data_IF_651642517392
#
_entry.id   IF_651642517392
#
_cell.length_a   1.000
_cell.length_b   1.000
_cell.length_c   1.000
_cell.angle_alpha   90.00
_cell.angle_beta   90.00
_cell.angle_gamma   90.00
#
_symmetry.space_group_name_H-M   'P 1'
#
loop_
_entity.id
_entity.type
_entity.pdbx_description
1 polymer ?
#
# COMPACT_ATOMS: atom_id res chain seq x y z
N UNK A 1 21.98 24.96 -1.47
CA UNK A 1 21.16 25.87 -2.52
C UNK A 1 19.70 25.95 -2.14
N UNK A 2 19.13 27.08 -1.70
CA UNK A 2 17.89 27.12 -1.51
C UNK A 2 17.04 26.46 -2.48
N UNK A 3 15.93 25.86 -1.79
CA UNK A 3 14.46 25.27 -2.08
C UNK A 3 14.25 26.12 -3.64
N UNK A 4 13.87 27.40 -3.38
CA UNK A 4 13.79 28.16 -4.66
C UNK A 4 14.62 28.67 -5.85
N UNK A 5 15.55 28.43 -5.57
CA UNK A 5 16.73 28.11 -6.82
C UNK A 5 16.90 26.58 -7.20
N UNK A 6 16.12 25.56 -6.82
CA UNK A 6 15.94 24.34 -8.05
C UNK A 6 14.38 24.33 -8.11
N UNK A 7 13.38 25.01 -8.23
CA UNK A 7 12.63 25.36 -8.67
C UNK A 7 13.02 26.43 -10.16
N UNK A 8 13.42 27.47 -10.23
CA UNK A 8 14.11 28.32 -10.97
C UNK A 8 15.18 27.18 -12.02
N UNK A 9 15.95 26.30 -11.47
CA UNK A 9 16.70 26.13 -11.76
C UNK A 9 15.74 24.77 -12.54
N UNK A 10 15.30 23.92 -12.85
CA UNK A 10 14.64 22.30 -13.01
C UNK A 10 13.27 22.82 -13.92
N UNK A 11 12.58 24.61 -14.22
CA UNK A 11 11.86 24.66 -15.39
C UNK A 11 10.27 24.26 -14.74
N UNK A 12 9.61 24.35 -15.94
CA UNK A 12 7.67 23.96 -15.79
C UNK A 12 7.85 22.84 -15.16
N UNK A 13 8.32 21.49 -15.62
CA UNK A 13 8.18 20.11 -14.88
C UNK A 13 8.67 19.87 -13.50
N UNK A 14 9.24 21.12 -12.73
CA UNK A 14 9.24 20.91 -11.68
C UNK A 14 8.06 21.36 -10.37
N UNK A 15 6.84 21.83 -11.35
CA UNK A 15 5.56 21.90 -10.42
C UNK A 15 4.91 20.35 -10.66
N UNK A 16 4.87 19.85 -11.78
CA UNK A 16 4.24 18.21 -11.83
C UNK A 16 4.79 17.48 -10.87
N UNK A 17 6.52 17.80 -10.54
CA UNK A 17 7.11 16.33 -10.36
C UNK A 17 6.91 17.04 -8.71
N UNK A 18 6.93 18.18 -7.68
CA UNK A 18 6.47 18.26 -6.18
C UNK A 18 5.18 17.78 -6.37
N UNK A 19 4.40 17.89 -7.02
CA UNK A 19 3.15 16.79 -6.57
C UNK A 19 3.30 15.86 -6.59
N UNK A 20 3.68 15.22 -7.78
CA UNK A 20 4.31 13.95 -6.82
C UNK A 20 5.13 13.28 -6.15
N UNK A 21 6.09 14.03 -5.71
CA UNK A 21 6.59 14.14 -4.46
C UNK A 21 5.75 14.18 -3.10
N UNK A 22 5.30 15.08 -3.06
CA UNK A 22 4.20 15.79 -1.92
C UNK A 22 2.85 14.28 -1.88
N UNK A 23 2.51 14.05 -3.28
CA UNK A 23 1.61 12.62 -2.72
C UNK A 23 2.19 11.67 -2.36
N UNK A 24 3.61 11.23 -2.96
CA UNK A 24 4.14 10.12 -2.43
C UNK A 24 4.36 9.98 -1.29
N UNK A 25 4.77 11.30 -0.75
CA UNK A 25 5.21 11.13 0.82
C UNK A 25 3.87 11.22 1.65
N UNK A 26 2.57 11.67 1.38
CA UNK A 26 1.52 11.84 1.74
C UNK A 26 0.94 10.38 2.16
N UNK A 27 1.02 9.44 1.12
CA UNK A 27 0.26 7.98 0.90
C UNK A 27 1.78 7.36 1.53
N UNK A 28 3.13 7.23 1.95
CA UNK A 28 3.81 6.76 2.33
C UNK A 28 3.50 6.88 3.86
N UNK A 29 3.29 8.38 4.52
CA UNK A 29 2.93 8.47 5.69
C UNK A 29 1.29 7.91 6.08
N UNK A 30 0.33 7.94 5.25
CA UNK A 30 -0.76 7.11 5.59
C UNK A 30 -0.73 5.55 5.61
N UNK A 31 0.40 5.09 4.84
CA UNK A 31 0.27 3.69 4.92
C UNK A 31 1.27 2.96 5.90
N UNK A 32 2.48 3.92 6.29
CA UNK A 32 3.28 3.40 7.68
C UNK A 32 2.05 3.50 9.15
N UNK A 33 1.24 4.56 9.13
CA UNK A 33 0.26 4.41 9.89
C UNK A 33 -0.63 3.25 9.70
N UNK A 34 -1.09 2.91 8.73
CA UNK A 34 -2.05 1.80 8.50
C UNK A 34 -1.66 0.70 8.85
N UNK A 35 0.09 0.17 8.77
CA UNK A 35 0.76 -1.23 9.04
C UNK A 35 0.92 -1.15 10.45
N UNK A 36 1.38 -0.18 11.17
CA UNK A 36 1.49 -0.11 12.63
C UNK A 36 0.24 -0.47 13.42
N UNK A 37 -0.31 0.53 12.66
CA UNK A 37 -1.46 -0.19 13.54
C UNK A 37 -2.38 -1.56 13.29
N UNK A 38 -1.86 -2.14 12.19
CA UNK A 38 -2.30 -3.52 12.12
C UNK A 38 -1.78 -4.42 12.79
N UNK A 39 -0.04 -4.38 12.69
CA UNK A 39 0.83 -5.21 13.82
C UNK A 39 0.79 -5.22 15.07
N UNK A 40 0.45 -4.31 15.36
CA UNK A 40 0.62 -3.87 16.67
C UNK A 40 -0.74 -4.69 17.26
N UNK A 41 -1.77 -4.23 16.72
CA UNK A 41 -3.38 -5.11 17.56
C UNK A 41 -3.80 -6.57 17.30
N UNK A 42 -3.35 -7.20 15.80
CA UNK A 42 -4.42 -8.22 15.15
C UNK A 42 -3.28 -9.84 15.56
N UNK A 43 -2.52 -9.06 16.14
CA UNK A 43 -1.81 -10.63 16.65
C UNK A 43 -2.66 -11.07 18.36
N UNK A 44 -2.57 -9.67 18.82
CA UNK A 44 -3.64 -10.01 20.08
C UNK A 44 -5.11 -10.40 19.82
N UNK A 45 -5.90 -9.41 18.87
CA UNK A 45 -6.87 -10.22 18.91
C UNK A 45 -7.23 -11.27 18.23
N UNK A 46 -6.86 -11.92 17.28
CA UNK A 46 -6.77 -13.53 16.40
C UNK A 46 -6.50 -14.26 17.68
N UNK A 47 -5.08 -13.97 19.08
CA UNK A 47 -5.19 -15.28 19.66
C UNK A 47 -6.11 -14.98 20.44
N UNK A 48 -6.80 -13.92 20.78
CA UNK A 48 -7.82 -14.11 22.37
C UNK A 48 -8.69 -14.41 21.22
N UNK A 49 -9.28 -14.39 19.84
CA UNK A 49 -10.68 -15.02 19.51
C UNK A 49 -10.58 -16.51 19.56
N UNK A 50 -9.42 -17.16 18.95
CA UNK A 50 -9.14 -18.23 18.65
C UNK A 50 -9.03 -19.19 20.12
N UNK A 51 -8.48 -18.52 21.37
CA UNK A 51 -8.61 -19.13 22.92
C UNK A 51 -10.33 -19.35 22.36
N UNK A 52 -11.24 -17.88 23.02
CA UNK A 52 -12.50 -18.16 23.00
C UNK A 52 -12.83 -18.93 22.37
N UNK A 53 -13.04 -19.04 21.70
CA UNK A 53 -13.51 -20.05 20.12
C UNK A 53 -13.21 -21.59 20.65
N UNK A 54 -12.07 -21.62 21.02
CA UNK A 54 -11.42 -23.34 21.88
C UNK A 54 -12.23 -23.68 22.88
N UNK A 55 -12.87 -22.42 23.88
CA UNK A 55 -13.21 -22.22 24.59
C UNK A 55 -14.98 -22.48 24.73
N UNK A 56 -15.59 -22.68 23.50
CA UNK A 56 -17.21 -22.83 23.46
C UNK A 56 -17.39 -21.54 23.77
N UNK A 57 -16.90 -20.23 23.98
CA UNK A 57 -17.68 -19.03 24.23
C UNK A 57 -17.59 -18.12 22.58
N UNK A 58 -18.18 -18.65 21.70
CA UNK A 58 -18.44 -17.83 20.36
C UNK A 58 -18.86 -16.71 20.40
N UNK A 59 -19.78 -16.33 21.34
CA UNK A 59 -20.52 -14.83 21.76
C UNK A 59 -19.56 -14.44 22.07
N UNK A 60 -18.46 -14.07 23.00
CA UNK A 60 -17.23 -13.58 23.25
C UNK A 60 -16.43 -13.12 21.85
N UNK A 61 -16.34 -14.31 21.47
CA UNK A 61 -15.27 -14.01 20.32
C UNK A 61 -15.93 -13.23 19.00
N UNK A 62 -17.29 -12.91 18.76
CA UNK A 62 -17.92 -12.22 17.88
C UNK A 62 -17.80 -11.12 18.45
N UNK A 63 -18.58 -10.52 19.88
CA UNK A 63 -18.30 -9.36 20.40
C UNK A 63 -16.26 -9.05 20.40
N UNK A 64 -15.72 -9.71 20.76
CA UNK A 64 -14.20 -9.04 20.41
C UNK A 64 -13.74 -8.89 19.15
N UNK A 65 -14.04 -9.71 17.72
CA UNK A 65 -14.24 -9.22 16.40
C UNK A 65 -14.92 -8.34 16.22
N UNK A 66 -15.92 -7.73 16.83
CA UNK A 66 -17.24 -6.68 16.23
C UNK A 66 -16.31 -5.55 16.62
N UNK A 67 -15.86 -5.42 17.95
CA UNK A 67 -14.96 -4.52 18.66
C UNK A 67 -14.10 -4.17 17.66
N UNK A 68 -13.08 -5.05 17.13
CA UNK A 68 -12.00 -4.84 16.35
C UNK A 68 -12.25 -5.06 14.73
N UNK A 69 -13.50 -4.04 14.35
CA UNK A 69 -13.73 -4.59 12.66
C UNK A 69 -13.18 -3.53 11.78
N UNK A 70 -12.37 -2.60 12.46
CA UNK A 70 -11.39 -1.78 11.83
C UNK A 70 -10.05 -2.86 11.03
N UNK A 71 -9.82 -4.23 11.80
CA UNK A 71 -8.53 -5.10 11.39
C UNK A 71 -9.44 -5.86 9.95
N UNK A 72 -8.84 -6.12 8.99
CA UNK A 72 -8.91 -7.40 7.98
C UNK A 72 -9.04 -8.51 8.14
N UNK A 73 -8.16 -8.90 8.91
CA UNK A 73 -8.45 -10.67 9.76
C UNK A 73 -9.71 -10.49 10.73
N UNK A 74 -10.12 -9.08 11.62
CA UNK A 74 -11.37 -9.72 12.11
C UNK A 74 -12.40 -9.81 11.10
N UNK A 75 -12.70 -8.55 10.29
CA UNK A 75 -13.56 -8.96 9.41
C UNK A 75 -13.92 -10.11 8.53
N UNK A 76 -12.90 -10.59 8.17
CA UNK A 76 -12.46 -12.49 7.70
C UNK A 76 -13.22 -13.52 8.24
N UNK A 77 -12.93 -12.99 9.69
CA UNK A 77 -13.01 -14.08 11.01
C UNK A 77 -14.80 -13.55 11.31
N UNK A 78 -15.32 -12.77 11.24
CA UNK A 78 -16.35 -12.09 11.61
C UNK A 78 -17.54 -13.17 10.56
N UNK A 79 -17.45 -12.69 9.08
CA UNK A 79 -17.88 -13.54 7.67
C UNK A 79 -18.30 -14.67 7.95
N UNK A 80 -17.23 -15.47 8.32
CA UNK A 80 -17.57 -16.96 8.64
C UNK A 80 -18.37 -17.58 10.00
N UNK A 81 -17.68 -16.65 10.91
CA UNK A 81 -18.45 -16.91 12.49
C UNK A 81 -19.84 -16.56 12.60
N UNK A 82 -20.47 -15.67 11.87
CA UNK A 82 -21.79 -14.89 11.72
C UNK A 82 -22.99 -16.31 11.37
N UNK A 83 -22.19 -17.35 10.01
CA UNK A 83 -23.04 -17.84 9.26
C UNK A 83 -23.54 -19.28 10.44
N UNK A 84 -24.97 -19.11 10.53
CA UNK A 84 -25.52 -20.16 11.51
C UNK A 84 -25.10 -21.51 10.65
N UNK A 85 -25.20 -22.53 11.21
CA UNK A 85 -25.11 -24.02 11.16
C UNK A 85 -24.58 -24.13 9.32
N UNK A 86 -23.66 -23.79 9.34
CA UNK A 86 -22.63 -23.47 8.05
C UNK A 86 -21.91 -25.20 7.81
N UNK A 87 -21.91 -25.64 7.06
CA UNK A 87 -20.89 -26.83 6.70
C UNK A 87 -19.92 -26.61 6.38
N UNK A 88 -18.72 -27.25 6.73
CA UNK A 88 -17.25 -26.88 7.13
C UNK A 88 -16.44 -26.18 5.69
N UNK A 89 -17.28 -26.71 4.33
CA UNK A 89 -17.05 -26.38 2.80
C UNK A 89 -17.82 -24.86 2.82
N UNK A 90 -19.26 -24.64 3.81
CA UNK A 90 -19.52 -23.12 3.65
C UNK A 90 -18.92 -22.23 4.25
N UNK A 91 -18.16 -22.44 5.37
CA UNK A 91 -17.47 -21.70 6.21
C UNK A 91 -15.95 -21.84 5.36
N UNK A 92 -15.08 -22.61 5.28
CA UNK A 92 -14.13 -21.99 4.31
C UNK A 92 -14.54 -21.46 3.54
N UNK A 93 -15.46 -21.28 2.83
CA UNK A 93 -15.74 -20.52 1.10
C UNK A 93 -15.88 -18.97 1.73
N UNK A 94 -16.20 -19.08 3.24
CA UNK A 94 -16.82 -17.59 3.31
C UNK A 94 -15.43 -16.99 4.01
N UNK A 95 -14.39 -17.63 5.27
CA UNK A 95 -12.71 -17.34 4.88
C UNK A 95 -12.62 -16.69 3.58
N UNK A 96 -12.29 -17.87 3.18
CA UNK A 96 -12.14 -17.52 1.46
C UNK A 96 -12.30 -16.16 0.81
N UNK A 97 -13.14 -16.14 0.75
CA UNK A 97 -14.47 -15.13 -0.34
C UNK A 97 -14.13 -13.37 0.19
N UNK A 98 -14.36 -13.61 1.72
CA UNK A 98 -14.02 -12.52 2.43
C UNK A 98 -12.54 -12.06 2.78
N UNK A 99 -11.37 -13.11 2.62
CA UNK A 99 -9.79 -12.87 2.72
C UNK A 99 -10.01 -12.30 0.84
N UNK A 100 -10.32 -12.83 -0.05
CA UNK A 100 -9.73 -12.15 -1.40
C UNK A 100 -10.98 -11.02 -1.45
N UNK A 101 -12.03 -10.88 -0.90
CA UNK A 101 -12.52 -9.16 -0.72
C UNK A 101 -11.49 -8.21 0.01
N UNK A 102 -10.74 -8.54 1.07
CA UNK A 102 -9.74 -7.68 1.56
C UNK A 102 -8.46 -7.39 0.99
N UNK A 103 -7.68 -8.13 0.46
CA UNK A 103 -6.97 -8.01 -0.67
C UNK A 103 -6.73 -6.59 -1.19
N UNK A 104 -8.09 -5.90 -2.11
CA UNK A 104 -8.16 -4.70 -2.89
C UNK A 104 -7.64 -3.60 -1.43
N UNK A 105 -8.28 -3.93 -0.56
CA UNK A 105 -7.90 -2.49 0.59
C UNK A 105 -6.93 -2.90 0.88
N UNK A 106 -5.89 -3.93 1.35
CA UNK A 106 -4.95 -3.62 1.52
C UNK A 106 -3.63 -3.55 0.39
N UNK A 107 -4.17 -3.25 -0.86
CA UNK A 107 -3.19 -3.16 -2.19
C UNK A 107 -3.58 -1.79 -2.33
N UNK A 108 -4.48 -1.09 -2.07
CA UNK A 108 -5.02 0.42 -2.59
C UNK A 108 -4.01 1.66 -2.69
N UNK A 109 -2.84 1.63 -2.00
CA UNK A 109 -2.23 2.76 -2.88
C UNK A 109 -0.58 1.96 -3.49
N UNK A 110 -0.97 0.97 -3.59
CA UNK A 110 0.04 0.29 -4.20
C UNK A 110 -0.12 1.14 -6.20
N UNK A 111 -0.95 0.73 -6.81
CA UNK A 111 -1.07 1.38 -8.30
C UNK A 111 -0.53 2.90 -8.06
N UNK A 112 -0.93 3.76 -7.05
CA UNK A 112 -0.46 5.44 -7.33
C UNK A 112 1.27 5.33 -7.01
N UNK A 113 1.77 4.19 -6.18
CA UNK A 113 3.27 4.38 -6.10
C UNK A 113 3.80 4.33 -7.49
N UNK A 114 3.19 3.12 -8.05
CA UNK A 114 3.39 2.49 -9.19
C UNK A 114 3.33 3.52 -10.73
N UNK A 115 2.46 3.94 -9.77
CA UNK A 115 2.45 5.46 -11.36
C UNK A 115 3.46 6.77 -11.12
N UNK A 116 3.82 6.84 -9.99
CA UNK A 116 4.83 7.39 -9.04
C UNK A 116 6.32 7.34 -9.77
N UNK A 117 6.23 6.29 -9.51
CA UNK A 117 7.92 5.55 -9.68
C UNK A 117 8.30 5.47 -11.11
N UNK A 118 6.83 5.23 -12.16
CA UNK A 118 7.02 5.45 -13.32
C UNK A 118 7.21 6.50 -14.25
N UNK A 119 6.21 7.77 -13.47
CA UNK A 119 6.38 9.21 -14.17
C UNK A 119 7.22 9.92 -13.94
N UNK A 120 7.64 9.90 -12.45
CA UNK A 120 8.35 10.44 -11.82
C UNK A 120 9.70 10.83 -12.97
N UNK A 121 10.32 9.42 -13.22
CA UNK A 121 11.64 9.72 -14.39
C UNK A 121 11.29 10.32 -15.76
N UNK A 122 9.86 9.64 -16.24
CA UNK A 122 9.81 10.42 -17.59
C UNK A 122 9.36 11.77 -17.48
N UNK A 123 8.99 12.50 -16.83
CA UNK A 123 8.83 13.96 -16.30
C UNK A 123 9.72 14.91 -15.97
N UNK A 124 11.15 13.69 -15.36
CA UNK A 124 12.63 14.26 -15.43
C UNK A 124 13.05 14.51 -16.67
N UNK A 125 13.02 13.39 -17.58
CA UNK A 125 13.39 13.49 -19.30
C UNK A 125 12.81 14.27 -19.67
N UNK A 126 11.41 14.51 -20.15
CA UNK A 126 10.52 15.79 -20.64
C UNK A 126 11.28 17.21 -19.96
N UNK A 127 11.67 17.38 -19.02
CA UNK A 127 12.13 18.85 -18.35
C UNK A 127 13.61 18.65 -19.23
N UNK A 128 14.50 17.76 -19.68
CA UNK A 128 15.48 17.69 -20.18
C UNK A 128 15.63 17.98 -21.83
N UNK A 129 14.40 17.18 -22.20
CA UNK A 129 13.86 17.64 -23.74
C UNK A 129 13.86 19.76 -24.07
N UNK A 130 12.99 19.82 -22.56
CA UNK A 130 12.62 21.17 -22.96
C UNK A 130 13.59 22.01 -22.74
N UNK A 131 14.72 21.42 -21.71
CA UNK A 131 15.91 22.82 -21.53
C UNK A 131 17.07 22.73 -22.57
N UNK A 132 16.71 21.54 -23.05
CA UNK A 132 17.56 21.38 -24.50
C UNK A 132 17.15 22.42 -25.54
N UNK A 133 15.76 22.13 -25.75
CA UNK A 133 15.19 22.72 -27.22
C UNK A 133 15.03 24.63 -26.95
N UNK A 134 15.44 25.40 -24.94
CA UNK A 134 14.93 26.38 -25.13
C UNK A 134 16.71 27.11 -25.29
N UNK A 135 17.71 25.60 -24.87
CA UNK A 135 19.15 26.23 -25.24
C UNK A 135 19.72 26.20 -26.52
N UNK A 136 18.79 25.52 -27.33
CA UNK A 136 19.07 25.56 -29.19
C UNK A 136 18.21 26.51 -29.52
N UNK A 137 16.92 27.19 -29.09
CA UNK A 137 16.52 28.24 -29.30
C UNK A 137 17.17 29.80 -28.92
N UNK A 138 17.54 28.93 -27.94
CA UNK A 138 18.76 30.74 -27.55
C UNK A 138 19.60 30.85 -28.67
N UNK A 139 20.34 30.08 -29.35
CA UNK A 139 21.32 30.18 -30.67
C UNK A 139 20.80 30.51 -31.54
N UNK A 140 20.07 31.76 -32.10
CA UNK A 140 20.02 32.19 -33.76
C UNK A 140 20.95 32.36 -34.27
N UNK A 141 21.22 31.69 -35.12
CA UNK A 141 21.79 31.75 -36.68
C UNK A 141 21.75 33.42 -36.86
N UNK A 142 22.86 33.91 -36.29
CA UNK A 142 23.62 34.92 -36.76
C UNK A 142 24.23 36.22 -35.78
N UNK A 143 24.61 35.44 -34.87
CA UNK A 143 25.28 36.78 -34.14
C UNK A 143 26.39 35.66 -33.21
N UNK A 144 27.61 35.58 -33.22
CA UNK A 144 28.71 34.61 -33.04
C UNK A 144 29.26 35.86 -31.39
N UNK A 145 28.81 36.58 -30.71
CA UNK A 145 28.80 37.36 -29.61
C UNK A 145 29.31 36.15 -28.14
N UNK A 146 30.36 36.24 -27.29
CA UNK A 146 30.59 35.71 -26.24
C UNK A 146 29.66 35.76 -25.02
N UNK A 147 28.39 36.45 -25.03
CA UNK A 147 27.10 36.66 -24.22
C UNK A 147 26.31 35.28 -24.18
N UNK A 148 26.07 34.85 -25.14
CA UNK A 148 25.30 33.91 -24.86
C UNK A 148 25.66 32.69 -24.91
N UNK A 149 26.81 31.97 -24.97
CA UNK A 149 27.29 30.98 -23.92
C UNK A 149 27.19 30.40 -22.71
N UNK A 150 26.40 31.53 -21.94
CA UNK A 150 25.56 31.62 -20.44
C UNK A 150 24.35 31.41 -20.51
N UNK A 151 23.66 31.83 -21.79
CA UNK A 151 22.01 31.04 -21.92
C UNK A 151 22.21 29.53 -22.32
N UNK A 152 23.29 28.68 -22.76
CA UNK A 152 23.01 27.44 -22.91
C UNK A 152 23.50 26.63 -21.99
N UNK A 153 24.28 27.17 -21.12
CA UNK A 153 24.74 26.66 -20.06
C UNK A 153 23.97 26.09 -19.32
N UNK A 154 23.31 27.70 -19.14
CA UNK A 154 22.04 27.29 -18.09
C UNK A 154 20.74 26.39 -18.41
N UNK A 155 20.45 26.27 -19.61
CA UNK A 155 19.51 25.14 -20.11
C UNK A 155 20.06 23.90 -20.11
N UNK A 156 21.15 23.60 -20.29
CA UNK A 156 21.98 22.09 -20.66
C UNK A 156 21.74 21.98 -18.50
N UNK A 157 21.92 22.94 -17.50
CA UNK A 157 22.42 22.99 -16.20
C UNK A 157 20.39 22.21 -15.72
N UNK A 158 19.59 23.15 -16.06
CA UNK A 158 18.28 22.68 -15.82
C UNK A 158 17.50 21.68 -16.21
N UNK A 159 18.03 20.88 -17.36
CA UNK A 159 17.40 19.91 -18.25
C UNK A 159 18.21 18.87 -16.79
N UNK A 160 19.48 18.35 -16.75
CA UNK A 160 20.40 17.90 -15.33
C UNK A 160 19.31 17.70 -14.31
N UNK A 161 19.24 19.13 -13.68
CA UNK A 161 18.73 19.38 -12.76
C UNK A 161 16.65 18.36 -12.54
N UNK A 162 16.27 18.75 -13.52
CA UNK A 162 14.90 18.01 -13.33
C UNK A 162 14.89 16.56 -13.72
N UNK A 163 16.28 15.89 -14.48
CA UNK A 163 16.19 14.66 -14.32
C UNK A 163 16.56 14.05 -13.28
N UNK A 164 17.72 14.86 -12.57
CA UNK A 164 18.09 14.20 -11.00
C UNK A 164 16.94 14.33 -10.13
N UNK A 165 15.76 15.70 -10.16
CA UNK A 165 14.85 15.56 -9.22
C UNK A 165 13.64 14.44 -9.09
N UNK A 166 13.88 13.93 -11.05
CA UNK A 166 12.79 12.91 -10.89
C UNK A 166 13.14 11.55 -11.03
N UNK A 167 14.59 11.53 -11.01
CA UNK A 167 14.89 9.88 -10.48
C UNK A 167 14.76 10.04 -8.73
N UNK A 168 15.36 10.90 -7.93
CA UNK A 168 15.26 11.11 -6.89
C UNK A 168 13.76 10.58 -6.22
N UNK A 169 12.71 10.95 -6.75
CA UNK A 169 11.21 11.13 -5.58
C UNK A 169 11.18 9.94 -6.71
N UNK A 170 11.67 9.01 -7.74
CA UNK A 170 11.29 7.99 -8.13
C UNK A 170 11.95 7.05 -7.33
N UNK A 171 13.01 6.80 -6.60
CA UNK A 171 13.58 5.85 -5.98
C UNK A 171 13.24 5.72 -4.22
N UNK A 172 12.77 7.18 -4.11
CA UNK A 172 12.78 7.15 -2.60
C UNK A 172 11.05 6.67 -2.52
N UNK A 173 10.01 7.00 -3.55
CA UNK A 173 8.79 6.11 -3.53
C UNK A 173 9.03 4.35 -3.74
N UNK A 174 9.77 3.96 -4.79
CA UNK A 174 10.16 2.52 -5.08
C UNK A 174 10.69 2.09 -3.68
N UNK A 175 11.44 2.68 -2.68
CA UNK A 175 12.35 1.76 -1.81
C UNK A 175 11.06 1.49 -0.59
N UNK A 176 10.04 2.77 -0.26
CA UNK A 176 8.89 2.46 0.61
C UNK A 176 7.83 1.82 -0.38
N UNK A 177 7.60 1.36 -1.25
CA UNK A 177 6.44 0.54 -1.84
C UNK A 177 7.06 -0.87 -2.00
N UNK A 178 8.43 -1.10 -2.19
CA UNK A 178 8.85 -2.32 -1.71
C UNK A 178 8.81 -2.75 -0.58
N UNK A 179 8.38 -2.20 0.12
CA UNK A 179 8.77 -2.15 1.56
C UNK A 179 7.32 -2.69 2.16
N UNK A 180 6.17 -2.07 1.86
CA UNK A 180 4.73 -2.12 1.75
C UNK A 180 4.47 -3.30 1.06
N UNK A 181 5.05 -3.78 0.37
CA UNK A 181 4.79 -4.82 -0.89
C UNK A 181 5.32 -6.20 0.31
N UNK A 182 6.34 -6.34 0.73
CA UNK A 182 7.02 -6.91 1.39
C UNK A 182 5.65 -7.02 3.06
N UNK A 183 5.26 -6.32 3.06
CA UNK A 183 4.36 -6.29 4.51
C UNK A 183 2.88 -6.91 3.86
N UNK A 184 2.80 -6.57 2.90
CA UNK A 184 1.22 -7.37 2.47
C UNK A 184 1.35 -8.41 2.01
N UNK A 185 2.65 -8.94 1.41
CA UNK A 185 2.76 -10.73 1.31
C UNK A 185 2.86 -11.77 2.65
N UNK A 186 3.62 -10.52 3.43
CA UNK A 186 3.72 -11.20 5.30
C UNK A 186 2.27 -11.39 5.67
N UNK A 187 1.14 -10.32 5.37
CA UNK A 187 -0.15 -9.99 6.02
C UNK A 187 -1.14 -10.95 5.19
N UNK A 188 -0.44 -11.48 3.64
CA UNK A 188 -1.51 -12.45 2.99
C UNK A 188 -1.30 -13.61 3.76
N UNK A 189 0.07 -14.03 3.91
CA UNK A 189 -0.03 -15.41 4.49
C UNK A 189 -0.53 -15.25 6.02
N UNK A 190 -0.06 -14.40 6.97
CA UNK A 190 -0.81 -14.51 7.78
C UNK A 190 -2.53 -14.69 8.20
N UNK A 191 -2.70 -14.14 7.31
CA UNK A 191 -4.27 -14.67 7.00
C UNK A 191 -4.84 -16.06 6.79
N UNK A 192 -3.77 -16.32 5.73
CA UNK A 192 -3.85 -17.46 5.30
C UNK A 192 -3.87 -18.81 6.61
N UNK A 193 -2.83 -18.71 7.48
CA UNK A 193 -2.37 -19.73 8.25
C UNK A 193 -3.32 -19.23 9.38
N UNK A 194 -4.00 -18.35 9.86
CA UNK A 194 -4.91 -17.98 10.64
C UNK A 194 -6.24 -18.18 10.27
N UNK A 195 -6.56 -18.10 9.39
CA UNK A 195 -7.46 -18.60 8.65
C UNK A 195 -7.76 -19.94 8.91
N UNK A 196 -6.41 -20.93 8.37
CA UNK A 196 -6.88 -22.07 8.20
C UNK A 196 -6.81 -22.77 9.78
N UNK A 197 -6.07 -22.33 10.65
CA UNK A 197 -6.61 -22.25 11.96
C UNK A 197 -7.82 -22.62 12.66
N UNK A 198 -8.51 -21.36 12.40
CA UNK A 198 -10.13 -21.75 12.34
C UNK A 198 -10.66 -22.44 12.03
N UNK A 199 -10.72 -22.50 10.73
CA UNK A 199 -11.04 -23.62 9.78
C UNK A 199 -11.08 -24.86 10.65
N UNK A 200 -9.84 -25.51 11.04
CA UNK A 200 -9.95 -26.25 11.76
C UNK A 200 -10.66 -26.78 12.36
N UNK A 201 -10.28 -25.50 13.66
CA UNK A 201 -10.86 -25.60 14.77
C UNK A 201 -12.40 -25.89 14.69
N UNK A 202 -13.02 -25.05 13.22
CA UNK A 202 -14.96 -25.12 13.03
C UNK A 202 -14.89 -26.68 12.78
N UNK A 203 -14.10 -27.26 12.04
CA UNK A 203 -14.35 -28.58 11.10
C UNK A 203 -14.01 -29.82 12.91
N UNK A 204 -13.65 -29.55 13.22
CA UNK A 204 -13.73 -30.43 14.37
C UNK A 204 -14.63 -30.27 15.39
N UNK A 205 -15.38 -28.90 15.39
CA UNK A 205 -16.31 -28.99 16.30
C UNK A 205 -17.44 -29.28 15.65
N UNK A 206 -17.79 -29.07 14.12
CA UNK A 206 -18.51 -29.70 13.50
C UNK A 206 -18.41 -31.44 13.45
N UNK A 207 -17.41 -31.90 13.47
CA UNK A 207 -17.51 -33.36 13.65
C UNK A 207 -17.53 -33.91 15.01
N UNK A 208 -17.27 -33.59 15.96
CA UNK A 208 -17.17 -33.55 17.18
C UNK A 208 -19.42 -33.96 17.17
N UNK A 209 -19.95 -33.13 16.49
CA UNK A 209 -21.18 -32.96 16.44
C UNK A 209 -21.44 -32.17 18.02
N UNK A 210 -22.84 -31.31 17.98
CA UNK A 210 -23.24 -31.01 19.75
C UNK A 210 -24.21 -32.41 19.93
N UNK A 211 -23.34 -33.24 19.89
CA UNK A 211 -23.69 -35.16 20.18
C UNK A 211 -23.94 -34.70 21.73
N UNK A 212 -24.08 -33.53 22.34
CA UNK A 212 -24.26 -33.41 23.53
C UNK A 212 -25.71 -32.64 23.91
N UNK A 213 -27.12 -32.90 23.77
CA UNK A 213 -28.15 -33.03 23.96
C UNK A 213 -29.43 -33.87 23.12
N UNK A 214 -29.51 -35.14 23.39
CA UNK A 214 -31.04 -35.93 23.39
C UNK A 214 -30.67 -36.58 24.86
N UNK A 215 -31.51 -36.10 25.76
CA UNK A 215 -31.81 -36.85 27.04
C UNK A 215 -33.00 -37.76 26.55
N UNK A 216 -32.76 -38.78 26.07
CA UNK A 216 -34.08 -39.75 25.93
C UNK A 216 -34.85 -39.79 27.34
N UNK A 217 -35.97 -38.77 27.50
CA UNK A 217 -37.07 -39.12 28.05
C UNK A 217 -38.15 -38.87 27.33
#
# INVERSE_FOLDING_TARGET
MEISNLFTAGGVVMWPLLGFSLLGVALIIERIIFWVRINNRQNKVVREVLQLYRLNNVVSALDKLQKNADLPIARIFLAALELEEATPEEFRLALESEAQGEIPLLKRSQNIFETIIGLAPLLGLLGTVLGLINSFASLNIGDVGGSKTTGVTSGISEALVSTASGLVVAIFTLLFANTFRGLYQRQIAWIQEYGGQLELLYRRRYERGDKSYVPNR
#
